data_IF_875692321426
#
_entry.id   IF_875692321426
#
_cell.length_a   1.000
_cell.length_b   1.000
_cell.length_c   1.000
_cell.angle_alpha   90.00
_cell.angle_beta   90.00
_cell.angle_gamma   90.00
#
_symmetry.space_group_name_H-M   'P 1'
#
loop_
_entity.id
_entity.type
_entity.pdbx_description
1 polymer ?
#
# COMPACT_ATOMS: atom_id res chain seq x y z
N UNK A 1 -10.54 1.88 -11.88
CA UNK A 1 -10.35 1.42 -10.43
C UNK A 1 -8.27 1.41 -10.58
N UNK A 2 -8.16 1.55 -9.04
CA UNK A 2 -6.46 0.88 -9.04
C UNK A 2 -5.87 -0.47 -9.70
N UNK A 3 -6.64 -1.48 -9.28
CA UNK A 3 -6.84 -2.37 -9.81
C UNK A 3 -6.61 -2.38 -11.78
N UNK A 4 -7.93 -2.06 -12.24
CA UNK A 4 -7.52 -1.57 -13.19
C UNK A 4 -6.62 -1.01 -14.05
N UNK A 5 -5.44 -0.24 -13.02
CA UNK A 5 -4.40 0.38 -13.36
C UNK A 5 -3.35 -0.70 -13.13
N UNK A 6 -3.08 -1.10 -12.20
CA UNK A 6 -2.13 -2.47 -11.26
C UNK A 6 -2.22 -3.60 -13.07
N UNK A 7 -3.73 -4.00 -13.10
CA UNK A 7 -3.82 -4.64 -14.28
C UNK A 7 -3.21 -4.37 -15.70
N UNK A 8 -3.57 -3.02 -15.96
CA UNK A 8 -3.00 -2.92 -17.55
C UNK A 8 -1.59 -2.55 -17.02
N UNK A 9 -1.07 -2.05 -16.25
CA UNK A 9 0.24 -1.36 -16.24
C UNK A 9 1.49 -3.01 -16.13
N UNK A 10 0.56 -4.17 -15.63
CA UNK A 10 1.62 -5.57 -15.75
C UNK A 10 0.89 -6.17 -17.35
N UNK A 11 -0.16 -6.40 -18.04
CA UNK A 11 -0.16 -6.83 -19.47
C UNK A 11 -0.06 -6.35 -20.38
N UNK A 12 0.19 -5.12 -20.14
CA UNK A 12 0.47 -4.11 -21.85
C UNK A 12 1.78 -4.07 -22.11
N UNK A 13 2.52 -5.15 -21.28
CA UNK A 13 3.88 -4.96 -21.60
C UNK A 13 4.85 -6.45 -21.29
N UNK A 14 3.82 -7.46 -21.05
CA UNK A 14 4.23 -9.04 -20.60
C UNK A 14 3.55 -9.85 -21.65
N UNK A 15 4.26 -10.65 -22.28
CA UNK A 15 4.07 -11.62 -22.89
C UNK A 15 3.95 -13.35 -22.68
N UNK A 16 3.46 -14.23 -23.24
CA UNK A 16 4.11 -15.84 -22.51
C UNK A 16 5.07 -15.95 -22.85
N UNK A 17 5.84 -16.36 -21.61
CA UNK A 17 7.42 -16.98 -21.62
C UNK A 17 8.27 -15.44 -21.10
N UNK A 18 7.58 -14.19 -20.38
CA UNK A 18 8.08 -13.88 -19.97
C UNK A 18 8.08 -13.71 -18.08
N UNK A 19 8.87 -13.32 -17.14
CA UNK A 19 8.73 -13.54 -15.80
C UNK A 19 8.85 -12.17 -15.14
N UNK A 20 8.27 -12.32 -14.09
CA UNK A 20 8.00 -11.27 -13.25
C UNK A 20 8.82 -11.87 -11.52
N UNK A 21 9.51 -10.67 -11.02
CA UNK A 21 10.16 -10.24 -9.75
C UNK A 21 8.98 -9.82 -8.74
N UNK A 22 8.48 -10.63 -8.00
CA UNK A 22 7.81 -9.53 -7.18
C UNK A 22 7.46 -9.55 -5.40
N UNK A 23 7.72 -8.22 -5.23
CA UNK A 23 7.51 -8.23 -3.14
C UNK A 23 6.47 -9.02 -3.17
N UNK A 24 6.80 -10.15 -1.70
CA UNK A 24 5.64 -11.08 -1.45
C UNK A 24 4.53 -10.09 -0.74
N UNK A 25 4.50 -8.98 -0.05
CA UNK A 25 3.94 -8.07 0.69
C UNK A 25 3.27 -7.13 0.31
N UNK A 26 2.29 -7.82 -0.56
CA UNK A 26 1.57 -6.76 -1.42
C UNK A 26 0.00 -6.87 -0.98
N UNK A 27 -0.74 -5.78 -1.55
CA UNK A 27 -2.46 -6.06 -1.82
C UNK A 27 -2.71 -7.02 -1.62
N UNK A 28 -3.86 -7.78 -1.58
CA UNK A 28 -4.31 -9.02 -1.94
C UNK A 28 -4.75 -9.71 -3.10
N UNK A 29 -4.95 -8.41 -3.86
CA UNK A 29 -5.89 -8.64 -5.30
C UNK A 29 -4.42 -8.02 -6.12
N UNK A 30 -3.40 -7.85 -5.79
CA UNK A 30 -2.56 -7.15 -6.63
C UNK A 30 -1.69 -8.52 -6.26
N UNK A 31 -1.71 -9.55 -5.23
CA UNK A 31 -0.88 -10.63 -5.05
C UNK A 31 -1.84 -11.76 -6.22
N UNK A 32 -3.02 -11.70 -6.03
CA UNK A 32 -4.00 -11.85 -6.97
C UNK A 32 -3.87 -12.14 -8.70
N UNK A 33 -2.97 -10.94 -9.24
CA UNK A 33 -3.04 -10.68 -10.18
C UNK A 33 -1.00 -11.12 -10.77
N UNK A 34 -0.28 -11.18 -9.53
CA UNK A 34 0.95 -11.92 -9.35
C UNK A 34 0.56 -13.58 -9.61
N UNK A 35 0.24 -14.33 -8.64
CA UNK A 35 0.23 -15.69 -8.22
C UNK A 35 -0.99 -16.30 -9.40
N UNK A 36 -2.42 -15.62 -9.73
CA UNK A 36 -2.77 -16.60 -10.18
C UNK A 36 -3.29 -15.95 -12.01
N UNK A 37 -3.39 -14.29 -12.01
CA UNK A 37 -3.77 -14.30 -13.36
C UNK A 37 -2.28 -13.93 -14.34
N UNK A 38 -1.32 -13.71 -14.13
CA UNK A 38 -0.67 -13.91 -14.73
C UNK A 38 0.57 -15.25 -15.42
N UNK A 39 -0.06 -16.34 -14.57
CA UNK A 39 0.22 -17.57 -15.46
C UNK A 39 -0.36 -18.44 -15.76
N UNK A 40 -2.01 -17.62 -15.59
CA UNK A 40 -2.65 -18.06 -16.65
C UNK A 40 -2.82 -17.69 -18.17
N UNK A 41 -1.81 -16.41 -18.68
CA UNK A 41 -1.24 -16.19 -19.74
C UNK A 41 0.01 -16.51 -20.33
N UNK A 42 0.57 -17.61 -19.31
CA UNK A 42 2.27 -17.98 -19.36
C UNK A 42 2.98 -17.37 -18.61
N UNK A 43 3.07 -16.11 -18.05
CA UNK A 43 3.92 -15.90 -17.54
C UNK A 43 4.13 -15.88 -16.27
N UNK A 44 5.21 -16.46 -15.80
CA UNK A 44 5.81 -16.59 -14.89
C UNK A 44 6.24 -15.65 -13.74
N UNK A 45 5.76 -15.83 -12.10
CA UNK A 45 6.74 -15.32 -11.12
C UNK A 45 7.80 -15.72 -10.28
N UNK A 46 8.33 -14.92 -9.62
CA UNK A 46 8.98 -15.36 -8.20
C UNK A 46 8.82 -14.09 -7.21
N UNK A 47 8.85 -15.25 -5.98
CA UNK A 47 8.13 -13.74 -5.47
C UNK A 47 9.12 -14.05 -4.21
N UNK A 48 9.36 -12.67 -3.74
CA UNK A 48 10.42 -12.58 -2.82
C UNK A 48 10.25 -11.57 -1.19
N UNK A 49 11.19 -11.62 -0.56
CA UNK A 49 11.37 -11.06 0.79
C UNK A 49 11.73 -9.32 0.25
N UNK A 50 10.24 -8.83 0.12
CA UNK A 50 10.71 -7.39 -0.88
C UNK A 50 12.09 -6.72 -0.01
N UNK A 51 12.18 -6.91 1.51
CA UNK A 51 13.12 -5.75 2.01
C UNK A 51 14.86 -6.62 1.97
N UNK A 52 15.00 -7.57 1.53
CA UNK A 52 15.85 -8.17 1.55
C UNK A 52 16.32 -8.36 -0.33
N UNK A 53 17.01 -7.66 -0.32
CA UNK A 53 17.87 -7.21 -1.41
C UNK A 53 19.05 -8.21 -2.01
N UNK A 54 19.16 -9.07 -1.52
CA UNK A 54 19.84 -10.25 -1.84
C UNK A 54 18.74 -11.31 -2.76
N UNK A 55 17.71 -11.28 -2.40
CA UNK A 55 16.51 -11.96 -2.72
C UNK A 55 16.14 -11.42 -4.39
N UNK A 56 16.07 -10.28 -4.54
CA UNK A 56 15.92 -9.39 -5.80
C UNK A 56 16.84 -9.67 -6.67
N UNK A 57 18.02 -9.87 -6.44
CA UNK A 57 19.11 -10.42 -7.47
C UNK A 57 19.16 -11.57 -7.41
N UNK A 58 18.83 -12.49 -6.76
CA UNK A 58 19.09 -14.10 -6.60
C UNK A 58 17.54 -14.74 -7.90
N UNK A 59 16.25 -13.79 -7.91
CA UNK A 59 15.28 -14.31 -8.03
C UNK A 59 15.35 -13.79 -10.26
N UNK A 60 15.92 -13.33 -10.50
CA UNK A 60 16.30 -12.48 -11.66
C UNK A 60 17.03 -13.64 -12.43
N UNK A 61 15.97 -14.11 -13.56
CA UNK A 61 16.45 -14.75 -14.53
C UNK A 61 16.32 -13.99 -16.13
N UNK A 62 16.87 -15.12 -17.36
CA UNK A 62 17.06 -14.14 -18.59
C UNK A 62 15.89 -13.57 -19.31
N UNK A 63 14.82 -14.03 -18.91
CA UNK A 63 13.24 -13.74 -19.16
C UNK A 63 12.72 -12.60 -18.42
N UNK A 64 13.39 -11.95 -17.54
CA UNK A 64 12.90 -11.25 -16.53
C UNK A 64 12.51 -9.84 -16.68
N UNK A 65 11.58 -9.39 -17.12
CA UNK A 65 10.88 -8.10 -17.77
C UNK A 65 10.16 -7.06 -16.88
N UNK A 66 10.01 -7.59 -15.26
CA UNK A 66 9.21 -6.83 -14.34
C UNK A 66 9.90 -7.28 -12.90
N UNK A 67 10.24 -6.07 -12.34
CA UNK A 67 9.99 -6.12 -11.19
C UNK A 67 8.63 -5.56 -10.40
N UNK A 68 8.09 -6.11 -9.59
CA UNK A 68 6.85 -4.82 -8.97
C UNK A 68 6.48 -5.22 -7.40
N UNK A 69 6.64 -4.32 -6.59
CA UNK A 69 6.00 -3.63 -5.67
C UNK A 69 5.41 -2.77 -4.70
N UNK A 70 5.31 -2.96 -3.80
CA UNK A 70 3.90 -1.57 -2.99
C UNK A 70 5.11 -1.48 -1.97
N UNK A 71 5.32 -0.43 -1.25
CA UNK A 71 6.02 0.50 -0.29
C UNK A 71 5.61 2.05 0.24
N UNK A 72 5.12 1.93 0.88
CA UNK A 72 4.89 1.15 2.37
C UNK A 72 4.27 0.12 2.03
N UNK A 73 4.51 -1.08 2.47
CA UNK A 73 3.74 -2.46 2.01
C UNK A 73 2.34 -2.67 3.00
N UNK A 74 0.97 -3.52 2.93
CA UNK A 74 -0.06 -3.36 3.10
C UNK A 74 -0.04 -4.96 4.15
N UNK A 75 -0.17 -5.29 5.38
CA UNK A 75 -0.86 -4.13 6.28
C UNK A 75 0.53 -3.84 6.74
N UNK A 76 1.82 -4.30 6.96
CA UNK A 76 2.64 -4.52 8.14
C UNK A 76 3.80 -3.08 8.09
N UNK A 77 3.52 -2.14 6.79
CA UNK A 77 3.88 -1.29 6.63
C UNK A 77 5.91 -1.25 6.21
N UNK A 78 6.14 -2.35 5.71
CA UNK A 78 7.41 -2.42 5.49
C UNK A 78 8.04 -1.35 4.05
N UNK A 79 9.18 -1.45 4.31
CA UNK A 79 9.82 -0.06 3.25
C UNK A 79 10.81 -1.10 2.75
N UNK A 80 10.54 -0.65 1.37
CA UNK A 80 10.97 -1.33 0.42
C UNK A 80 12.48 -0.21 -0.32
N UNK A 81 14.07 -0.77 -0.45
CA UNK A 81 14.43 0.51 -1.00
C UNK A 81 14.30 0.82 -2.76
N UNK A 82 13.50 1.66 -2.84
CA UNK A 82 13.99 1.93 -4.40
C UNK A 82 14.37 2.18 -5.56
N UNK A 83 15.80 2.72 -5.00
CA UNK A 83 17.13 2.71 -5.36
C UNK A 83 17.54 1.86 -5.74
N UNK A 84 17.87 1.08 -4.98
CA UNK A 84 18.50 -0.58 -4.64
C UNK A 84 17.69 -1.59 -5.48
N UNK A 85 16.45 -1.75 -5.38
CA UNK A 85 15.63 -1.93 -6.19
C UNK A 85 15.63 -2.23 -8.15
N UNK A 86 15.74 -0.79 -7.96
CA UNK A 86 15.85 -0.24 -9.62
C UNK A 86 17.00 -0.63 -9.82
N UNK A 87 18.16 0.18 -9.02
CA UNK A 87 19.63 -0.95 -9.75
C UNK A 87 19.61 -2.08 -10.01
N UNK A 88 19.04 -2.90 -9.50
CA UNK A 88 18.93 -4.44 -9.42
C UNK A 88 18.29 -4.66 -11.07
N UNK A 89 17.33 -4.21 -11.27
CA UNK A 89 16.53 -4.50 -12.17
C UNK A 89 16.72 -4.01 -13.31
N UNK A 90 17.39 -3.10 -13.29
CA UNK A 90 17.64 -1.97 -14.96
C UNK A 90 18.87 -2.94 -15.28
N UNK A 91 20.07 -3.29 -14.26
CA UNK A 91 21.12 -4.22 -14.54
C UNK A 91 20.73 -5.67 -15.18
N UNK A 92 19.47 -5.59 -15.14
CA UNK A 92 18.70 -6.93 -15.59
C UNK A 92 17.92 -6.89 -16.53
N UNK A 93 18.02 -5.88 -17.32
CA UNK A 93 17.09 -5.31 -18.35
C UNK A 93 15.55 -5.05 -17.77
N UNK A 94 15.30 -5.37 -17.34
CA UNK A 94 13.52 -4.84 -16.26
C UNK A 94 13.13 -4.04 -15.96
N UNK A 95 11.94 -3.51 -15.92
CA UNK A 95 11.68 -2.68 -15.53
C UNK A 95 10.86 -2.34 -14.41
N UNK A 96 10.30 -1.22 -13.28
CA UNK A 96 10.18 -1.63 -11.99
C UNK A 96 8.54 -0.50 -12.25
N UNK A 97 7.66 -1.64 -11.50
CA UNK A 97 6.36 -0.96 -11.58
C UNK A 97 6.34 -0.70 -9.81
N UNK A 98 5.74 0.29 -9.57
CA UNK A 98 5.72 -0.13 -8.12
C UNK A 98 4.35 1.41 -7.75
N UNK A 99 3.23 0.34 -7.22
CA UNK A 99 2.52 1.17 -6.57
C UNK A 99 2.46 1.96 -5.22
N UNK A 100 1.94 2.90 -5.44
CA UNK A 100 2.77 4.51 -4.58
C UNK A 100 1.13 4.87 -3.49
N UNK A 101 0.23 4.14 -3.30
CA UNK A 101 -1.37 4.48 -3.24
C UNK A 101 -0.65 4.84 -1.57
N UNK A 102 -0.04 4.01 -0.45
CA UNK A 102 0.11 4.47 0.87
C UNK A 102 1.15 6.17 1.30
N UNK A 103 1.77 6.12 -0.07
CA UNK A 103 2.84 7.27 0.60
C UNK A 103 2.62 8.63 0.05
N UNK A 104 1.77 7.98 -1.01
CA UNK A 104 0.82 9.20 -2.20
C UNK A 104 2.34 10.23 -2.51
N UNK A 105 2.10 11.14 -3.98
CA UNK A 105 2.63 11.40 -4.70
C UNK A 105 3.40 12.55 -3.45
N UNK A 106 2.57 13.22 -2.88
CA UNK A 106 3.22 14.47 -1.51
C UNK A 106 3.77 14.06 -0.68
N UNK A 107 4.33 12.47 -0.46
CA UNK A 107 5.75 11.70 0.18
C UNK A 107 6.47 11.01 -0.25
N UNK A 108 5.91 10.80 -1.15
CA UNK A 108 6.95 10.05 -2.15
C UNK A 108 6.92 9.95 -3.82
N UNK A 109 8.24 10.34 -4.20
CA UNK A 109 8.31 10.41 -5.80
C UNK A 109 9.43 9.39 -6.24
N UNK A 110 8.41 7.79 -6.64
CA UNK A 110 9.11 6.74 -7.19
C UNK A 110 10.37 6.88 -8.32
N UNK A 111 9.86 8.09 -9.33
CA UNK A 111 10.25 8.41 -10.23
C UNK A 111 11.69 9.35 -10.14
N UNK A 112 12.04 9.69 -8.94
CA UNK A 112 13.27 10.29 -8.16
C UNK A 112 14.20 9.34 -7.74
N UNK A 113 14.11 8.09 -7.52
CA UNK A 113 14.86 6.58 -7.87
C UNK A 113 15.10 6.07 -8.55
N UNK A 114 14.42 6.11 -10.15
CA UNK A 114 14.38 5.68 -11.35
C UNK A 114 13.32 4.63 -11.94
N UNK A 115 12.34 4.57 -10.97
CA UNK A 115 11.26 3.43 -11.26
C UNK A 115 10.48 4.50 -12.58
N UNK A 116 9.95 2.56 -13.00
CA UNK A 116 9.58 3.43 -14.73
C UNK A 116 7.89 3.61 -14.63
N UNK A 117 7.48 2.54 -13.83
CA UNK A 117 6.03 2.80 -13.96
C UNK A 117 5.51 2.84 -12.46
N UNK A 118 4.79 4.01 -12.46
CA UNK A 118 3.74 4.41 -10.98
C UNK A 118 2.55 4.35 -11.11
N UNK A 119 1.99 3.36 -10.08
CA UNK A 119 0.33 3.11 -9.98
C UNK A 119 -0.20 3.83 -9.38
N UNK A 120 -1.14 4.33 -8.87
CA UNK A 120 -2.05 4.80 -7.67
C UNK A 120 -3.88 4.00 -7.94
N UNK A 121 -3.99 3.96 -6.77
CA UNK A 121 -5.62 4.09 -6.66
C UNK A 121 -6.30 5.04 -6.26
N UNK A 122 -6.92 6.05 -7.61
CA UNK A 122 -7.16 7.35 -6.80
C UNK A 122 -8.43 7.19 -6.78
N UNK A 123 -8.79 6.04 -5.98
CA UNK A 123 -10.12 5.71 -5.01
C UNK A 123 -9.63 6.33 -3.25
N UNK A 124 -7.82 6.21 -3.27
CA UNK A 124 -7.49 6.19 -1.71
C UNK A 124 -7.49 8.10 -1.72
N UNK A 125 -6.61 8.54 -1.40
CA UNK A 125 -5.75 9.82 -0.87
C UNK A 125 -6.43 11.17 -1.88
N UNK A 126 -6.41 10.54 -3.70
CA UNK A 126 -6.53 11.30 -4.61
C UNK A 126 -8.28 11.56 -4.31
N UNK A 127 -9.11 10.75 -4.33
CA UNK A 127 -10.31 11.57 -4.21
C UNK A 127 -10.91 11.63 -2.36
N UNK A 128 -9.81 11.05 -1.61
CA UNK A 128 -9.47 11.32 -0.01
C UNK A 128 -11.07 11.71 0.69
N UNK A 129 -12.47 11.24 0.28
CA UNK A 129 -13.45 11.39 0.49
C UNK A 129 -14.19 10.34 0.72
N UNK A 130 -14.01 9.36 -0.16
CA UNK A 130 -14.83 7.96 -0.53
C UNK A 130 -16.13 8.22 -1.18
N UNK A 131 -15.54 8.62 -2.38
CA UNK A 131 -16.92 8.43 -2.78
C UNK A 131 -16.84 8.04 -4.70
N UNK A 132 -15.52 7.81 -5.64
CA UNK A 132 -15.13 7.55 -6.41
C UNK A 132 -14.25 6.14 -6.46
N UNK A 133 -14.41 5.73 -7.52
CA UNK A 133 -13.30 4.83 -7.75
C UNK A 133 -12.49 4.83 -8.99
N UNK A 134 -11.53 5.20 -9.11
CA UNK A 134 -10.52 5.80 -9.66
C UNK A 134 -9.04 5.17 -9.91
N UNK A 135 -8.02 5.16 -10.97
CA UNK A 135 -6.32 4.16 -11.19
C UNK A 135 -5.84 4.85 -12.05
N UNK A 136 -4.78 5.31 -11.48
CA UNK A 136 -3.82 6.04 -12.80
C UNK A 136 -2.65 5.14 -12.95
N UNK A 137 -2.04 5.57 -13.98
CA UNK A 137 -0.58 4.86 -14.44
C UNK A 137 -0.06 6.46 -14.80
N UNK A 138 1.27 6.05 -14.27
CA UNK A 138 2.23 6.96 -14.51
C UNK A 138 3.70 6.48 -15.26
N UNK A 139 3.66 6.87 -15.98
CA UNK A 139 5.45 6.25 -16.90
C UNK A 139 5.96 7.54 -17.94
N UNK A 140 7.20 7.50 -18.23
CA UNK A 140 7.32 7.63 -19.93
C UNK A 140 6.23 7.63 -21.10
N UNK A 141 6.75 8.95 -21.84
CA UNK A 141 5.44 9.00 -23.00
C UNK A 141 6.08 7.67 -23.65
N UNK A 142 7.40 7.60 -24.52
CA UNK A 142 7.55 5.95 -25.07
C UNK A 142 6.74 4.67 -24.26
N UNK A 143 6.42 4.48 -23.04
CA UNK A 143 5.41 3.17 -22.50
C UNK A 143 4.26 3.65 -22.70
N UNK A 144 3.59 5.00 -22.86
CA UNK A 144 2.45 5.09 -22.46
C UNK A 144 2.03 4.95 -24.49
N UNK A 145 2.69 5.32 -25.39
CA UNK A 145 2.79 5.25 -26.41
C UNK A 145 2.83 4.03 -27.47
N UNK A 146 3.95 2.89 -26.91
CA UNK A 146 4.13 1.63 -27.25
C UNK A 146 3.19 0.41 -26.40
N UNK A 147 2.72 0.65 -25.41
CA UNK A 147 2.41 -0.66 -24.53
C UNK A 147 0.86 -0.05 -24.26
N UNK A 148 0.67 0.97 -23.28
CA UNK A 148 -0.64 1.31 -22.71
C UNK A 148 -1.57 2.02 -22.72
N UNK A 149 -1.14 2.56 -23.88
CA UNK A 149 -2.67 3.37 -24.94
C UNK A 149 -3.31 2.43 -25.90
N UNK A 150 -2.44 1.48 -26.86
CA UNK A 150 -3.15 0.72 -27.35
C UNK A 150 -4.24 -0.18 -26.21
N UNK A 151 -3.31 -0.88 -25.41
CA UNK A 151 -4.10 -1.51 -24.35
C UNK A 151 -5.13 -1.34 -23.94
N UNK A 152 -5.47 0.21 -22.84
CA UNK A 152 -6.62 0.38 -22.23
C UNK A 152 -7.39 0.60 -23.69
N UNK A 153 -6.92 1.27 -24.91
CA UNK A 153 -8.29 1.52 -26.29
C UNK A 153 -8.54 0.13 -26.10
N UNK A 154 -7.80 -1.44 -26.18
CA UNK A 154 -9.04 -2.08 -27.11
C UNK A 154 -9.44 -2.85 -25.55
N UNK A 155 -9.17 -3.06 -24.21
CA UNK A 155 -9.55 -3.65 -22.76
C UNK A 155 -10.63 -2.76 -22.57
N UNK A 156 -10.86 -1.64 -22.61
CA UNK A 156 -11.42 -0.51 -22.52
C UNK A 156 -11.69 0.08 -20.93
N UNK A 157 -10.96 -0.33 -19.70
CA UNK A 157 -10.98 0.00 -18.12
C UNK A 157 -10.96 1.31 -18.45
N UNK A 158 -11.63 2.13 -19.06
CA UNK A 158 -11.66 3.80 -19.36
C UNK A 158 -12.61 4.25 -17.54
N UNK A 159 -11.89 5.82 -17.62
CA UNK A 159 -12.40 6.66 -16.34
C UNK A 159 -13.52 7.38 -16.75
N UNK A 160 -14.97 7.41 -16.40
CA UNK A 160 -16.00 8.17 -15.89
C UNK A 160 -15.16 9.66 -16.29
N UNK A 161 -15.86 10.99 -16.91
CA UNK A 161 -15.56 12.21 -17.15
C UNK A 161 -15.55 12.51 -15.51
N UNK A 162 -17.17 12.05 -15.06
CA UNK A 162 -17.28 12.55 -13.62
C UNK A 162 -16.96 12.40 -12.63
N UNK A 163 -16.36 10.98 -12.67
CA UNK A 163 -15.29 10.57 -11.76
C UNK A 163 -13.91 10.91 -11.90
N UNK A 164 -13.79 11.70 -12.77
CA UNK A 164 -12.13 12.28 -13.51
C UNK A 164 -12.28 13.98 -13.03
N UNK A 165 -13.52 14.57 -12.55
CA UNK A 165 -13.90 15.73 -11.87
C UNK A 165 -13.51 15.67 -10.64
N UNK A 166 -14.27 15.06 -10.26
CA UNK A 166 -14.47 14.30 -9.00
C UNK A 166 -13.16 14.60 -8.52
N UNK A 167 -12.28 13.59 -8.70
CA UNK A 167 -10.61 13.73 -8.56
C UNK A 167 -9.77 14.54 -8.44
N UNK A 168 -10.10 15.60 -10.13
CA UNK A 168 -9.83 16.87 -10.08
C UNK A 168 -9.43 17.83 -8.79
N UNK A 169 -10.89 18.12 -8.73
CA UNK A 169 -11.29 18.79 -7.97
C UNK A 169 -10.74 18.64 -6.34
N UNK A 170 -10.49 17.14 -6.10
CA UNK A 170 -9.62 16.82 -4.75
C UNK A 170 -8.31 16.98 -4.83
N UNK A 171 -7.50 16.84 -5.74
CA UNK A 171 -6.33 17.16 -6.10
C UNK A 171 -5.87 18.38 -5.41
N UNK A 172 -6.46 19.24 -5.41
CA UNK A 172 -6.84 20.84 -5.20
C UNK A 172 -6.01 21.23 -3.71
N UNK A 173 -6.90 19.91 -2.91
CA UNK A 173 -6.39 19.54 -1.28
C UNK A 173 -5.43 18.87 -0.98
N UNK A 174 -4.76 17.93 -1.88
CA UNK A 174 -4.53 16.70 -1.35
C UNK A 174 -3.09 16.82 -0.28
N UNK A 175 -2.15 18.05 -0.80
CA UNK A 175 -1.09 18.05 0.14
C UNK A 175 -1.69 18.31 1.54
N UNK A 176 -2.57 19.17 1.71
CA UNK A 176 -2.79 20.15 2.83
C UNK A 176 -3.73 18.83 3.01
N UNK A 177 -4.18 17.76 2.98
CA UNK A 177 -4.98 16.70 3.42
C UNK A 177 -4.15 15.54 3.93
N UNK A 178 -3.27 15.35 2.89
CA UNK A 178 -2.18 14.47 3.47
C UNK A 178 -1.09 15.22 4.30
N UNK A 179 -0.71 15.86 4.73
CA UNK A 179 0.13 16.55 5.81
C UNK A 179 -0.43 16.58 6.87
N UNK A 180 -1.90 16.99 7.43
CA UNK A 180 -2.50 16.56 8.39
C UNK A 180 -3.13 15.36 8.82
N UNK A 181 -3.07 14.69 7.81
CA UNK A 181 -3.48 12.63 8.05
C UNK A 181 -1.71 12.36 8.61
N UNK A 182 -0.78 12.62 8.16
CA UNK A 182 0.35 12.09 8.80
C UNK A 182 0.45 12.98 10.27
N UNK A 183 0.19 13.96 10.58
CA UNK A 183 -0.04 14.69 11.81
C UNK A 183 -0.42 14.29 13.07
N UNK A 184 -2.09 13.73 12.07
CA UNK A 184 -3.15 13.25 13.07
C UNK A 184 -2.15 11.52 13.25
N UNK A 185 -1.81 10.48 11.99
CA UNK A 185 -1.14 9.41 12.44
C UNK A 185 0.10 9.02 13.56
N UNK A 186 0.47 10.28 13.45
CA UNK A 186 1.92 10.26 14.14
C UNK A 186 1.83 10.68 15.55
N UNK A 187 0.70 11.41 16.10
CA UNK A 187 -0.48 11.55 17.63
C UNK A 187 -0.27 10.61 17.86
N UNK A 188 -1.30 9.50 17.30
CA UNK A 188 -2.13 8.27 16.89
C UNK A 188 -0.95 6.73 17.83
N UNK A 189 -0.29 6.97 16.77
CA UNK A 189 0.95 5.83 16.72
C UNK A 189 1.82 6.36 17.80
N UNK A 190 2.25 7.53 18.45
CA UNK A 190 3.12 7.69 19.77
C UNK A 190 1.87 7.28 20.95
N UNK A 191 0.87 7.84 20.78
CA UNK A 191 -0.48 7.09 21.55
C UNK A 191 -0.05 5.80 21.79
N UNK A 192 -0.69 4.86 21.19
CA UNK A 192 -0.43 3.80 20.74
C UNK A 192 1.02 2.49 21.21
N UNK A 193 2.10 3.79 21.22
CA UNK A 193 3.35 2.99 21.49
C UNK A 193 3.73 3.39 23.10
N UNK A 194 3.18 4.57 23.28
CA UNK A 194 3.11 4.49 24.92
C UNK A 194 2.50 3.64 25.55
N UNK A 195 1.44 2.97 25.24
CA UNK A 195 0.80 1.91 25.84
C UNK A 195 0.78 0.87 26.26
N UNK A 196 0.96 0.60 27.26
CA UNK A 196 0.93 -1.38 27.98
C UNK A 196 0.42 -2.31 27.61
N UNK A 197 -0.75 -2.12 26.98
CA UNK A 197 -1.99 -2.44 26.42
C UNK A 197 -1.87 -3.08 24.75
N UNK A 198 -0.84 -2.74 23.98
CA UNK A 198 -0.11 -3.04 22.55
C UNK A 198 1.19 -2.97 22.77
N UNK A 199 1.24 -4.76 22.62
CA UNK A 199 2.19 -5.19 22.20
C UNK A 199 3.31 -4.21 21.23
N UNK A 200 2.92 -4.25 20.17
CA UNK A 200 3.48 -3.55 18.97
C UNK A 200 2.57 -2.27 18.43
N UNK A 201 3.55 -1.55 17.93
CA UNK A 201 2.98 0.10 17.06
C UNK A 201 4.12 -0.22 15.64
N UNK A 202 3.32 -0.06 14.37
CA UNK A 202 4.14 -0.07 13.78
C UNK A 202 3.77 0.88 12.59
N UNK A 203 4.28 1.72 12.40
CA UNK A 203 4.62 3.50 11.89
C UNK A 203 5.64 3.58 11.30
N UNK A 204 6.11 3.69 9.72
CA UNK A 204 7.54 4.89 9.23
C UNK A 204 8.21 5.85 9.79
N UNK A 205 6.94 6.42 10.45
CA UNK A 205 7.66 7.92 11.22
C UNK A 205 8.18 7.38 12.46
N UNK A 206 7.95 6.33 12.87
CA UNK A 206 8.59 6.35 14.66
C UNK A 206 9.65 5.32 14.62
N UNK A 207 10.99 6.05 15.33
CA UNK A 207 12.15 5.27 15.63
C UNK A 207 12.31 3.82 16.07
N UNK A 208 10.98 3.21 16.80
CA UNK A 208 11.42 2.26 16.64
C UNK A 208 10.61 1.35 15.90
N UNK A 209 10.83 2.18 14.59
CA UNK A 209 10.42 1.12 13.43
C UNK A 209 11.43 0.80 12.90
N UNK A 210 11.56 -0.82 12.29
CA UNK A 210 12.81 -1.07 12.03
C UNK A 210 13.63 -0.74 10.48
N UNK A 211 13.12 -0.04 9.82
CA UNK A 211 13.45 0.91 8.79
C UNK A 211 12.83 2.25 8.61
N UNK A 212 13.06 2.71 9.89
CA UNK A 212 12.96 4.22 10.40
C UNK A 212 14.31 4.92 9.20
N UNK A 213 15.28 4.88 9.47
CA UNK A 213 16.06 5.41 8.44
C UNK A 213 15.60 5.24 7.10
N UNK A 214 15.81 4.17 6.15
CA UNK A 214 15.26 4.01 5.32
C UNK A 214 13.91 5.00 4.74
N UNK A 215 12.61 4.38 5.20
CA UNK A 215 11.46 5.69 5.27
C UNK A 215 11.66 7.36 5.54
N UNK A 216 12.38 7.55 6.33
CA UNK A 216 12.88 9.24 6.09
C UNK A 216 14.08 9.01 4.93
N UNK A 217 14.70 8.84 4.33
CA UNK A 217 15.17 8.83 3.47
C UNK A 217 14.75 8.98 2.23
N UNK A 218 13.82 8.11 2.24
CA UNK A 218 13.07 8.18 0.94
C UNK A 218 11.54 8.22 1.00
N UNK A 219 10.76 8.94 2.03
CA UNK A 219 9.81 9.50 2.52
C UNK A 219 9.80 10.57 3.35
N UNK A 220 9.22 12.13 2.52
CA UNK A 220 9.12 13.14 3.64
C UNK A 220 8.31 12.91 5.14
N UNK A 221 7.58 12.05 5.46
CA UNK A 221 6.77 11.78 6.05
C UNK A 221 6.23 10.48 6.34
N UNK A 222 6.05 9.65 7.86
CA UNK A 222 5.56 8.21 7.67
C UNK A 222 4.06 7.77 7.24
N UNK A 223 3.63 8.46 6.82
CA UNK A 223 1.68 8.88 5.87
C UNK A 223 0.95 8.52 7.10
N UNK A 224 -0.55 7.75 7.07
CA UNK A 224 -1.33 8.05 7.66
C UNK A 224 -2.14 6.80 7.90
N UNK A 225 -1.31 5.53 7.51
CA UNK A 225 -1.87 4.54 8.32
C UNK A 225 -0.91 3.84 9.46
N UNK A 226 -1.65 3.07 10.13
CA UNK A 226 -0.83 2.51 11.57
C UNK A 226 -1.33 1.71 11.71
N UNK A 227 -0.73 0.62 11.95
CA UNK A 227 -0.37 -0.83 11.80
C UNK A 227 -0.37 -1.12 13.56
N UNK A 228 -0.83 -1.96 14.72
CA UNK A 228 -0.53 -2.06 15.97
C UNK A 228 -1.07 -3.21 16.43
N UNK A 229 -0.66 -4.32 17.57
CA UNK A 229 -0.99 -5.17 17.27
C UNK A 229 -1.72 -5.49 19.31
N UNK A 230 -2.75 -5.91 19.68
CA UNK A 230 -3.48 -5.80 20.71
C UNK A 230 -2.72 -7.54 21.14
N UNK A 231 -2.89 -7.71 22.47
CA UNK A 231 -2.85 -8.86 23.23
C UNK A 231 -3.56 -9.40 23.51
N UNK A 232 -4.31 -10.55 23.46
CA UNK A 232 -5.36 -11.42 23.69
C UNK A 232 -6.19 -11.67 22.03
N UNK A 233 -5.33 -11.60 20.99
CA UNK A 233 -5.37 -11.87 19.70
C UNK A 233 -6.92 -11.17 19.28
N UNK A 234 -7.61 -12.43 18.33
CA UNK A 234 -8.79 -11.55 17.72
C UNK A 234 -9.86 -11.10 18.83
N UNK A 235 -9.94 -12.12 19.92
CA UNK A 235 -11.05 -11.55 20.36
C UNK A 235 -10.77 -9.66 21.17
N UNK A 236 -9.69 -9.70 21.45
CA UNK A 236 -9.27 -8.32 22.25
C UNK A 236 -9.11 -7.47 20.69
N UNK A 237 -8.51 -7.67 19.85
CA UNK A 237 -9.12 -7.23 18.40
C UNK A 237 -10.55 -6.59 18.48
N UNK A 238 -11.36 -7.05 18.14
CA UNK A 238 -12.52 -7.24 18.30
C UNK A 238 -13.52 -6.54 19.12
N UNK A 239 -13.21 -6.87 20.28
CA UNK A 239 -13.38 -5.92 21.69
C UNK A 239 -12.99 -4.15 20.96
N UNK A 240 -11.50 -3.91 20.84
CA UNK A 240 -11.33 -3.01 20.97
C UNK A 240 -12.15 -2.36 20.08
N UNK A 241 -11.75 -2.52 18.33
CA UNK A 241 -12.80 -2.68 17.62
C UNK A 241 -14.01 -1.70 17.74
N UNK A 242 -15.23 -2.75 17.87
CA UNK A 242 -16.23 -2.34 18.45
C UNK A 242 -16.53 -1.48 19.51
N UNK A 243 -15.86 -1.19 20.71
CA UNK A 243 -15.69 -0.06 21.40
C UNK A 243 -15.30 1.41 21.20
N UNK A 244 -14.62 1.46 19.91
CA UNK A 244 -14.43 3.22 18.86
C UNK A 244 -15.79 3.60 19.17
N UNK A 245 -15.68 4.61 19.18
CA UNK A 245 -17.27 5.65 18.60
C UNK A 245 -16.56 7.13 17.93
N UNK A 246 -15.59 6.90 17.25
CA UNK A 246 -15.33 7.85 16.18
C UNK A 246 -14.97 7.12 15.39
N UNK A 247 -13.73 6.03 15.58
CA UNK A 247 -13.26 5.04 14.29
C UNK A 247 -14.39 4.42 13.72
N UNK A 248 -14.53 4.74 12.45
CA UNK A 248 -15.63 3.23 12.23
C UNK A 248 -14.90 1.97 11.50
N UNK A 249 -15.56 0.99 11.33
CA UNK A 249 -14.79 -0.47 11.28
C UNK A 249 -15.57 -0.45 9.62
N UNK A 250 -14.08 0.22 8.56
CA UNK A 250 -14.13 -0.18 7.11
C UNK A 250 -12.39 -0.75 7.23
N UNK A 251 -12.76 -1.98 5.89
CA UNK A 251 -11.27 -1.89 5.57
C UNK A 251 -10.94 -1.09 4.23
N UNK A 252 -11.68 0.63 4.10
CA UNK A 252 -11.40 1.20 2.92
C UNK A 252 -10.12 1.86 3.83
N UNK A 253 -9.46 3.09 3.07
CA UNK A 253 -8.17 3.86 4.01
C UNK A 253 -7.89 5.43 3.07
N UNK A 254 -7.44 6.17 3.57
CA UNK A 254 -7.25 7.64 2.95
C UNK A 254 -8.90 8.28 2.63
N UNK A 255 -9.71 8.05 3.41
CA UNK A 255 -10.67 9.10 3.69
C UNK A 255 -10.39 10.12 4.85
N UNK A 256 -11.17 11.35 4.46
CA UNK A 256 -10.96 12.34 5.47
C UNK A 256 -12.05 11.17 6.98
N UNK A 257 -12.39 10.30 6.82
CA UNK A 257 -12.68 9.93 8.07
C UNK A 257 -11.63 8.25 8.47
N UNK A 258 -11.71 8.55 9.85
CA UNK A 258 -10.80 7.20 10.44
C UNK A 258 -11.05 6.27 10.75
N UNK A 259 -10.85 5.40 9.89
CA UNK A 259 -11.03 3.97 9.61
C UNK A 259 -10.15 2.71 9.86
N UNK A 260 -11.01 1.91 10.47
CA UNK A 260 -10.21 0.51 11.41
C UNK A 260 -10.94 -0.53 10.54
N UNK A 261 -9.62 -1.60 10.39
CA UNK A 261 -9.40 -2.81 10.19
C UNK A 261 -8.82 -3.83 10.53
N UNK A 262 -9.42 -5.10 10.91
CA UNK A 262 -8.32 -6.48 11.36
C UNK A 262 -8.22 -7.18 10.13
N UNK A 263 -7.07 -7.33 9.70
CA UNK A 263 -6.50 -7.49 8.25
C UNK A 263 -6.80 -9.08 8.25
N UNK A 264 -7.16 -9.93 9.08
CA UNK A 264 -7.03 -11.59 9.41
C UNK A 264 -8.34 -11.97 9.28
N UNK A 265 -9.41 -11.25 9.13
CA UNK A 265 -10.76 -11.60 8.97
C UNK A 265 -11.46 -10.72 7.46
N UNK A 266 -10.68 -9.74 7.18
CA UNK A 266 -10.87 -8.93 5.78
C UNK A 266 -10.36 -8.93 4.80
N UNK A 267 -8.96 -8.10 4.56
CA UNK A 267 -8.33 -7.93 3.67
C UNK A 267 -7.23 -8.90 3.12
N UNK A 268 -7.30 -9.78 4.12
CA UNK A 268 -6.08 -10.89 4.00
C UNK A 268 -6.94 -12.19 4.38
N UNK A 269 -8.15 -12.08 4.64
CA UNK A 269 -8.95 -13.43 4.77
C UNK A 269 -8.34 -14.45 3.73
N UNK A 270 -8.23 -14.14 2.53
CA UNK A 270 -7.79 -15.36 1.66
C UNK A 270 -6.41 -16.08 2.02
N UNK A 271 -5.79 -15.46 2.09
CA UNK A 271 -4.70 -15.82 2.47
C UNK A 271 -4.73 -17.36 3.66
N UNK A 272 -4.17 -18.46 3.46
CA UNK A 272 -3.47 -19.04 4.39
C UNK A 272 -3.07 -18.79 6.08
N UNK A 273 -3.34 -19.57 7.15
CA UNK A 273 -2.29 -19.46 8.03
C UNK A 273 -0.87 -19.40 8.20
N UNK A 274 -0.24 -19.81 7.38
CA UNK A 274 0.99 -19.86 6.93
C UNK A 274 1.62 -18.67 6.14
N UNK A 275 0.86 -18.33 5.04
CA UNK A 275 1.09 -16.92 4.36
C UNK A 275 0.71 -16.18 5.36
N UNK A 276 -0.05 -15.44 6.06
CA UNK A 276 -0.33 -14.71 6.87
C UNK A 276 0.60 -14.61 7.90
N UNK A 277 0.92 -15.64 8.67
CA UNK A 277 2.71 -15.54 9.44
C UNK A 277 3.56 -14.91 9.02
N UNK A 278 3.67 -15.45 7.42
CA UNK A 278 5.19 -15.36 7.10
C UNK A 278 5.42 -13.78 6.73
N UNK A 279 3.73 -13.06 6.61
CA UNK A 279 3.66 -11.71 6.39
C UNK A 279 3.52 -10.86 7.65
N UNK A 280 3.83 -11.82 8.73
CA UNK A 280 3.66 -10.97 10.17
C UNK A 280 1.80 -10.55 10.63
N UNK A 281 1.53 -10.61 9.57
CA UNK A 281 -0.03 -10.78 10.13
C UNK A 281 -0.61 -11.38 11.17
N UNK A 282 -0.74 -11.25 12.40
CA UNK A 282 -1.11 -12.12 13.59
C UNK A 282 -2.78 -12.03 14.12
N UNK A 283 -3.61 -12.81 14.58
CA UNK A 283 -4.91 -12.28 15.13
C UNK A 283 -5.20 -11.66 15.67
N UNK A 284 -4.23 -10.63 16.67
CA UNK A 284 -3.74 -9.42 17.07
C UNK A 284 -4.00 -8.42 16.01
N UNK A 285 -3.52 -8.01 14.84
CA UNK A 285 -3.12 -6.81 14.32
C UNK A 285 -4.16 -6.16 13.59
N UNK A 286 -4.18 -4.78 14.20
CA UNK A 286 -5.24 -4.06 13.42
C UNK A 286 -4.90 -2.86 12.68
N UNK A 287 -5.31 -2.87 11.43
CA UNK A 287 -4.76 -1.71 10.74
C UNK A 287 -5.87 -0.57 10.12
N UNK A 288 -5.34 0.89 11.10
CA UNK A 288 -5.80 2.27 11.25
C UNK A 288 -4.93 2.91 10.34
N UNK A 289 -6.31 3.52 9.28
CA UNK A 289 -6.30 4.39 8.49
C UNK A 289 -7.01 5.99 9.47
N UNK A 290 -6.00 6.69 9.48
CA UNK A 290 -6.14 8.07 10.38
C UNK A 290 -7.06 8.79 9.27
N UNK A 291 -7.74 9.76 9.92
CA UNK A 291 -8.43 10.89 8.86
C UNK A 291 -8.08 11.73 9.43
N UNK A 292 -8.73 12.61 9.35
CA UNK A 292 -8.60 14.45 9.39
C UNK A 292 -9.71 15.12 10.92
N UNK A 293 -10.01 14.06 10.96
CA UNK A 293 -10.68 15.08 13.22
C UNK A 293 -9.44 15.37 13.81
N UNK A 294 -10.18 15.96 15.24
CA UNK A 294 -9.15 16.48 15.79
C UNK A 294 -8.19 14.97 16.29
N UNK A 295 -6.63 15.09 16.29
CA UNK A 295 -6.34 14.26 17.01
C UNK A 295 -6.40 13.78 18.11
N UNK A 296 -6.85 14.74 19.37
CA UNK A 296 -7.08 14.56 20.37
C UNK A 296 -8.23 13.36 20.58
N UNK A 297 -8.86 14.05 20.24
CA UNK A 297 -10.65 12.93 20.02
C UNK A 297 -10.48 11.67 19.68
N UNK A 298 -9.66 11.69 18.25
CA UNK A 298 -9.04 10.66 17.94
C UNK A 298 -8.23 9.67 19.60
N UNK A 299 -7.31 10.41 19.46
CA UNK A 299 -6.36 9.62 21.05
C UNK A 299 -7.61 9.35 22.44
N UNK A 300 -8.51 9.86 22.51
CA UNK A 300 -9.24 10.01 23.46
C UNK A 300 -10.06 8.78 23.25
N UNK A 301 -10.90 8.45 22.12
CA UNK A 301 -11.56 7.14 21.73
C UNK A 301 -10.73 6.16 21.53
N UNK A 302 -9.76 6.14 21.17
CA UNK A 302 -8.24 4.93 21.07
C UNK A 302 -8.20 4.46 22.79
N UNK A 303 -7.90 5.31 23.26
CA UNK A 303 -7.50 5.43 24.84
C UNK A 303 -8.64 4.88 25.41
N UNK A 304 -9.94 5.14 25.47
CA UNK A 304 -10.98 5.01 25.63
C UNK A 304 -11.47 3.05 25.38
N UNK A 305 -11.12 2.65 24.23
CA UNK A 305 -11.00 1.21 23.25
C UNK A 305 -10.52 0.19 24.45
N UNK A 306 -9.14 0.42 24.51
CA UNK A 306 -7.82 0.26 25.37
C UNK A 306 -7.90 -0.30 26.33
N UNK A 307 -9.06 0.80 27.00
CA UNK A 307 -9.47 0.75 28.42
C UNK A 307 -10.22 -0.41 28.56
N UNK A 308 -10.70 -1.02 27.69
CA UNK A 308 -12.17 -2.16 27.32
C UNK A 308 -11.53 -3.22 26.73
N UNK A 309 -10.54 -3.30 26.10
CA UNK A 309 -10.50 -4.72 25.24
C UNK A 309 -9.28 -5.48 26.10
#
# INVERSE_FOLDING_TARGET
TGMAAVTAAMLCQLSAGDHVVAAKALFGSCRYIVEELLPRFGIESTLIEGTDLSQWEAAVRPNTKVFFLETPSNPTLEIIDLKSVTDIAHNAGARVVVDNVFATPVLQRPMEYGVDVVVYSATKHIDGQGRCLGGIVLADQAFIDDHLANFLRQTGPSLSPFNAWVMLKSLETLDLRVREHCRNARCVAQALEGSSKVLRTIYPGLKSHPQYKLAMDQMDLGGNIVAFELDGGKDAAFRFANALEIVSISNNLGDSKSLITHPTTTTHQRLDDAARAELGITDGLLRLSVGLEDPADLVDDINRALGVS
#
